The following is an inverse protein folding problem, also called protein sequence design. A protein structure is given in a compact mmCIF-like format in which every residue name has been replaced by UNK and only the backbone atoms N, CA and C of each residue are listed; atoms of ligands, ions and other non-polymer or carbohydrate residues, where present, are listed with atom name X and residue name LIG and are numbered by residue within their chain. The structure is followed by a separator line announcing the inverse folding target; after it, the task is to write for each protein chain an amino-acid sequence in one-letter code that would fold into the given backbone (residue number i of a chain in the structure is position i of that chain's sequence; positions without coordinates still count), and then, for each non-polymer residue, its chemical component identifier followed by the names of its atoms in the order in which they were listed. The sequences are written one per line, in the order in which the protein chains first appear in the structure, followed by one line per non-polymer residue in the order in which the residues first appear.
data_IF_013434268866
#
_entry.id   IF_013434268866
#
_cell.length_a   1.000
_cell.length_b   1.000
_cell.length_c   1.000
_cell.angle_alpha   90.00
_cell.angle_beta   90.00
_cell.angle_gamma   90.00
#
_symmetry.space_group_name_H-M   'P 1'
#
loop_
_entity.id
_entity.type
_entity.pdbx_description
1 polymer ?
#
# COMPACT_ATOMS: atom_id res chain seq x y z
N UNK A 1 1.17 -11.40 37.71
CA UNK A 1 2.62 -10.78 37.51
C UNK A 1 3.70 -11.29 36.31
N UNK A 2 3.86 -12.94 36.24
CA UNK A 2 4.41 -13.09 34.93
C UNK A 2 3.96 -13.42 33.60
N UNK A 3 2.41 -14.01 33.64
CA UNK A 3 1.87 -13.33 32.17
C UNK A 3 1.89 -12.44 31.64
N UNK A 4 1.76 -11.11 32.18
CA UNK A 4 1.82 -10.04 32.15
C UNK A 4 3.27 -9.48 31.28
N UNK A 5 4.31 -9.96 32.27
CA UNK A 5 5.66 -10.12 31.22
C UNK A 5 5.91 -10.69 30.12
N UNK A 6 5.36 -11.74 29.86
CA UNK A 6 5.48 -12.93 28.75
C UNK A 6 4.08 -11.98 27.49
N UNK A 7 3.52 -10.93 28.08
CA UNK A 7 2.85 -10.67 26.76
C UNK A 7 3.42 -9.57 26.84
N UNK A 8 4.18 -8.45 27.15
CA UNK A 8 4.78 -7.25 26.65
C UNK A 8 6.61 -7.73 26.68
N UNK A 9 7.16 -8.99 26.49
CA UNK A 9 8.20 -9.43 25.47
C UNK A 9 7.74 -10.06 24.22
N UNK A 10 6.45 -9.96 24.05
CA UNK A 10 6.31 -10.28 22.60
C UNK A 10 6.51 -9.72 21.34
N UNK A 11 7.73 -9.60 20.75
CA UNK A 11 7.48 -8.55 19.54
C UNK A 11 6.59 -8.96 18.24
N UNK A 12 5.32 -8.45 18.22
CA UNK A 12 5.22 -8.38 17.19
C UNK A 12 5.44 -8.22 15.79
N UNK A 13 5.47 -9.79 15.20
CA UNK A 13 6.09 -9.39 13.64
C UNK A 13 5.40 -9.12 12.84
N UNK A 14 4.50 -7.88 12.39
CA UNK A 14 3.60 -7.56 11.77
C UNK A 14 3.77 -8.38 9.74
N UNK A 15 4.93 -8.78 9.70
CA UNK A 15 4.59 -9.64 8.11
C UNK A 15 4.72 -10.76 8.26
N UNK A 16 5.26 -11.55 9.18
CA UNK A 16 5.16 -12.91 9.63
C UNK A 16 3.91 -13.66 10.77
N UNK A 17 3.88 -12.46 11.77
CA UNK A 17 2.37 -12.98 12.79
C UNK A 17 0.76 -12.76 11.69
N UNK A 18 0.60 -12.14 10.54
CA UNK A 18 -0.65 -12.23 10.31
C UNK A 18 -1.19 -13.57 9.83
N UNK A 19 -2.15 -14.09 10.58
CA UNK A 19 -2.18 -15.69 9.77
C UNK A 19 -2.29 -15.78 8.26
N UNK A 20 -1.37 -17.20 7.78
CA UNK A 20 -2.44 -17.09 6.50
C UNK A 20 -3.63 -17.00 5.67
N UNK A 21 -3.70 -17.60 6.60
CA UNK A 21 -5.60 -17.91 5.65
C UNK A 21 -6.21 -16.61 5.60
N UNK A 22 -5.34 -15.42 6.42
CA UNK A 22 -5.91 -14.33 6.02
C UNK A 22 -5.32 -13.43 4.72
N UNK A 23 -4.63 -14.01 4.03
CA UNK A 23 -4.09 -13.66 2.90
C UNK A 23 -4.03 -14.68 1.80
N UNK A 24 -5.10 -14.24 0.47
CA UNK A 24 -5.78 -14.85 -0.98
C UNK A 24 -5.27 -13.61 -1.95
N UNK A 25 -5.54 -14.54 -2.87
CA UNK A 25 -5.06 -13.79 -3.74
C UNK A 25 -6.51 -12.73 -4.23
N UNK A 26 -7.61 -12.90 -3.68
CA UNK A 26 -8.89 -12.66 -3.97
C UNK A 26 -9.29 -11.66 -2.51
N UNK A 27 -8.64 -11.85 -1.40
CA UNK A 27 -8.62 -11.68 0.12
C UNK A 27 -8.05 -11.32 1.17
N UNK A 28 -7.12 -10.64 0.68
CA UNK A 28 -6.59 -10.33 1.93
C UNK A 28 -6.38 -9.16 3.04
N UNK A 29 -5.48 -9.16 3.54
CA UNK A 29 -4.99 -7.94 4.84
C UNK A 29 -4.25 -7.10 4.15
N UNK A 30 -4.61 -5.53 3.69
CA UNK A 30 -3.31 -4.61 3.48
C UNK A 30 -3.26 -3.76 4.99
N UNK A 31 -2.00 -3.38 5.23
CA UNK A 31 -1.40 -2.75 6.20
C UNK A 31 -1.38 -1.52 5.83
N UNK A 32 -1.67 -0.33 6.24
CA UNK A 32 -1.48 1.35 5.66
C UNK A 32 -1.07 1.50 6.45
N UNK A 33 0.69 2.24 5.97
CA UNK A 33 1.57 2.77 6.49
C UNK A 33 1.25 4.46 5.94
N UNK A 34 0.74 5.13 4.93
CA UNK A 34 0.39 6.08 4.54
C UNK A 34 -1.19 6.64 4.36
N UNK A 35 -1.72 7.32 4.63
CA UNK A 35 -2.91 7.84 4.64
C UNK A 35 -3.29 8.56 3.32
N UNK A 36 -4.52 8.30 2.79
CA UNK A 36 -4.71 8.89 1.48
C UNK A 36 -4.42 10.67 1.84
N UNK A 37 -3.98 11.75 0.99
CA UNK A 37 -3.88 12.76 1.24
C UNK A 37 -2.71 13.10 1.63
N UNK A 38 -1.74 12.36 2.61
CA UNK A 38 -0.43 12.46 3.34
C UNK A 38 0.52 12.73 2.17
N UNK A 39 1.75 14.00 2.42
CA UNK A 39 2.97 14.31 2.22
C UNK A 39 4.01 13.34 2.91
N UNK A 40 3.40 12.75 3.58
CA UNK A 40 4.64 12.43 4.60
C UNK A 40 4.93 10.70 4.19
N UNK A 41 6.11 10.20 3.75
CA UNK A 41 6.33 9.19 3.36
C UNK A 41 6.98 8.59 4.63
N UNK A 42 5.77 7.35 5.54
CA UNK A 42 6.05 6.61 6.39
C UNK A 42 6.84 5.17 5.82
N UNK A 43 6.98 4.58 6.62
CA UNK A 43 7.82 3.15 6.29
C UNK A 43 7.61 2.49 7.64
N UNK A 44 7.32 1.43 7.82
CA UNK A 44 6.97 0.67 8.85
C UNK A 44 8.98 0.25 9.20
N UNK A 45 9.30 0.39 10.39
CA UNK A 45 10.88 -0.07 10.63
C UNK A 45 10.87 -1.43 11.15
N UNK A 46 11.66 -2.07 10.57
CA UNK A 46 11.37 -3.86 10.77
C UNK A 46 11.98 -3.90 11.72
N UNK A 47 12.88 -3.45 12.90
CA UNK A 47 13.99 -3.31 13.93
C UNK A 47 12.98 -3.10 14.84
N UNK A 48 12.00 -2.29 15.01
CA UNK A 48 11.22 -1.85 16.20
C UNK A 48 9.67 -1.88 16.06
N UNK A 49 8.80 -2.40 14.72
CA UNK A 49 7.55 -2.48 14.42
C UNK A 49 6.80 -1.39 14.37
N UNK A 50 7.90 0.00 14.44
CA UNK A 50 6.68 1.01 14.57
C UNK A 50 7.06 1.62 13.22
N UNK A 51 6.03 3.25 12.89
CA UNK A 51 6.75 3.48 12.23
C UNK A 51 7.50 4.82 12.16
N UNK A 52 8.90 4.80 11.06
CA UNK A 52 9.73 5.71 10.76
C UNK A 52 9.10 6.80 9.55
N UNK A 53 9.27 7.90 9.70
CA UNK A 53 9.69 9.15 8.72
C UNK A 53 10.40 8.95 7.62
N UNK A 54 10.49 8.68 6.83
CA UNK A 54 11.71 7.92 5.94
C UNK A 54 11.84 10.11 5.44
N UNK A 55 10.80 10.66 4.40
CA UNK A 55 11.00 11.68 4.28
C UNK A 55 9.44 12.34 3.94
N UNK A 56 9.93 13.64 4.52
CA UNK A 56 8.60 14.72 3.39
C UNK A 56 8.47 14.54 2.06
N UNK A 57 7.53 14.17 1.23
CA UNK A 57 7.78 14.34 -0.47
C UNK A 57 8.36 16.12 -0.70
N UNK A 58 9.03 15.61 -1.82
CA UNK A 58 9.62 17.12 -2.17
C UNK A 58 8.65 18.02 -3.72
N UNK A 59 7.43 17.21 -3.64
CA UNK A 59 6.70 17.71 -4.60
C UNK A 59 5.79 18.38 -3.53
N UNK A 60 4.71 19.21 -4.80
CA UNK A 60 3.46 19.34 -4.04
C UNK A 60 2.53 18.23 -4.32
N UNK A 61 2.63 17.16 -4.40
CA UNK A 61 1.97 15.92 -4.51
C UNK A 61 1.13 15.72 -3.00
N UNK A 62 0.38 14.61 -3.14
CA UNK A 62 0.13 14.32 -2.12
C UNK A 62 -0.31 12.17 -2.43
N UNK A 63 -0.32 11.51 -1.23
CA UNK A 63 -0.68 9.97 -1.81
C UNK A 63 -1.95 9.90 -2.21
N UNK A 64 -2.36 9.09 -3.44
CA UNK A 64 -3.73 9.30 -3.98
C UNK A 64 -4.79 8.72 -3.29
N UNK A 65 -4.18 7.44 -2.49
CA UNK A 65 -4.91 6.35 -1.97
C UNK A 65 -3.93 6.33 -0.69
N UNK A 66 -5.02 5.47 0.07
CA UNK A 66 -4.23 5.13 1.73
C UNK A 66 -3.32 4.09 0.71
N UNK A 67 -2.06 3.86 1.42
CA UNK A 67 -0.75 3.05 1.08
C UNK A 67 0.08 2.64 2.07
N UNK A 68 0.01 0.92 1.47
CA UNK A 68 1.26 0.21 2.25
C UNK A 68 1.78 -1.18 1.67
N UNK A 69 1.13 -2.13 2.32
CA UNK A 69 1.67 -3.08 1.76
C UNK A 69 0.75 -4.60 2.21
N UNK A 70 1.36 -5.88 1.69
CA UNK A 70 0.44 -6.90 2.07
C UNK A 70 1.45 -7.59 2.75
N UNK A 71 1.09 -8.47 3.89
CA UNK A 71 1.88 -9.37 4.95
C UNK A 71 2.38 -10.69 4.20
N UNK A 72 2.93 -11.25 4.28
CA UNK A 72 3.75 -12.42 3.72
C UNK A 72 3.53 -12.90 1.86
N UNK A 73 3.35 -11.25 1.67
CA UNK A 73 4.07 -11.51 0.19
C UNK A 73 5.47 -10.95 0.15
N UNK A 74 5.72 -11.17 -0.84
CA UNK A 74 6.93 -10.97 -2.08
C UNK A 74 7.08 -10.68 -3.30
N UNK A 75 7.77 -8.87 -3.51
CA UNK A 75 7.93 -8.91 -4.69
C UNK A 75 9.14 -9.19 -5.45
N UNK A 76 8.84 -8.52 -6.73
CA UNK A 76 10.93 -8.47 -7.39
C UNK A 76 12.01 -7.99 -6.14
N UNK A 77 11.45 -7.15 -5.69
CA UNK A 77 12.72 -5.81 -4.94
C UNK A 77 12.99 -6.54 -3.85
N UNK A 78 12.29 -7.76 -3.43
CA UNK A 78 12.47 -8.74 -1.82
C UNK A 78 12.11 -8.13 -0.36
N UNK A 79 10.72 -7.07 -0.84
CA UNK A 79 10.21 -6.50 -0.14
C UNK A 79 8.92 -6.78 -0.03
N UNK A 80 7.60 -6.82 0.97
CA UNK A 80 5.89 -6.77 0.51
C UNK A 80 5.68 -6.53 -0.45
N UNK A 81 4.32 -6.99 -1.06
CA UNK A 81 3.70 -6.36 -2.10
C UNK A 81 3.48 -5.25 -1.92
N UNK A 82 3.14 -3.69 -2.39
CA UNK A 82 2.63 -2.72 -2.23
C UNK A 82 1.46 -2.45 -2.76
N UNK A 83 0.45 -1.71 -1.95
CA UNK A 83 -0.66 -1.82 -2.24
C UNK A 83 -1.27 -0.40 -2.23
N UNK A 84 -2.34 0.10 -2.94
CA UNK A 84 -3.30 1.37 -3.21
C UNK A 84 -4.52 0.83 -2.05
N UNK A 85 -5.04 1.28 -1.56
CA UNK A 85 -6.33 1.09 -1.31
C UNK A 85 -7.44 2.06 -1.65
N UNK A 86 -8.15 2.14 -2.37
CA UNK A 86 -9.04 2.93 -2.49
C UNK A 86 -10.55 2.61 -1.55
N UNK A 87 -10.83 4.01 -1.18
CA UNK A 87 -11.73 4.24 -0.57
C UNK A 87 -12.30 5.37 -0.08
N UNK A 88 -13.77 5.59 0.37
CA UNK A 88 -14.04 6.90 0.73
C UNK A 88 -13.40 7.42 1.75
N UNK A 89 -12.56 6.96 2.76
CA UNK A 89 -12.15 7.86 4.07
C UNK A 89 -10.75 7.50 3.94
N UNK A 90 -9.37 8.46 4.36
CA UNK A 90 -8.28 8.52 5.06
C UNK A 90 -8.32 6.84 5.87
N UNK A 91 -7.20 6.28 6.42
CA UNK A 91 -7.34 5.61 7.37
C UNK A 91 -5.80 5.87 8.05
N UNK A 92 -6.50 5.64 10.18
CA UNK A 92 -4.97 6.04 10.53
C UNK A 92 -3.90 4.94 9.81
N UNK A 93 -2.50 5.45 10.60
CA UNK A 93 -1.65 4.09 10.02
C UNK A 93 -1.75 3.19 11.11
N UNK A 94 -1.32 2.06 10.35
CA UNK A 94 -0.81 0.11 10.95
C UNK A 94 -1.96 -0.05 11.13
N UNK A 95 -3.39 0.53 10.67
CA UNK A 95 -4.88 -0.18 10.21
C UNK A 95 -4.72 -1.65 9.06
N UNK A 96 -5.03 -2.20 9.97
CA UNK A 96 -5.32 -3.52 8.93
C UNK A 96 -6.70 -3.40 7.85
N UNK A 97 -7.01 -2.80 6.61
CA UNK A 97 -8.06 -3.13 6.13
C UNK A 97 -7.97 -4.47 5.20
N UNK A 98 -9.45 -5.38 5.33
CA UNK A 98 -9.49 -6.69 4.65
C UNK A 98 -9.99 -5.97 3.11
N UNK A 99 -9.15 -6.76 2.14
CA UNK A 99 -8.98 -5.69 0.79
C UNK A 99 -9.14 -7.37 -0.24
N UNK A 100 -9.81 -6.43 -1.34
CA UNK A 100 -9.86 -7.45 -2.74
C UNK A 100 -8.78 -6.74 -4.00
N UNK A 101 -8.33 -7.06 -4.81
CA UNK A 101 -7.54 -6.59 -5.71
C UNK A 101 -8.80 -6.14 -6.78
N UNK A 102 -8.19 -5.38 -7.38
CA UNK A 102 -9.05 -4.79 -8.89
C UNK A 102 -8.19 -4.22 -10.06
N UNK A 103 -6.81 -3.97 -9.72
CA UNK A 103 -5.92 -3.82 -10.70
C UNK A 103 -4.25 -3.88 -10.25
N UNK A 104 -3.39 -3.63 -10.80
CA UNK A 104 -2.23 -3.58 -10.68
C UNK A 104 -1.56 -2.39 -11.85
N UNK A 105 -0.67 -1.36 -11.06
CA UNK A 105 0.12 -0.40 -11.49
C UNK A 105 1.68 -1.23 -11.79
N UNK A 106 2.46 -1.29 -12.66
CA UNK A 106 3.28 -2.02 -13.12
C UNK A 106 4.14 -0.70 -13.02
N UNK A 107 5.52 -0.41 -12.88
CA UNK A 107 6.24 0.48 -12.87
C UNK A 107 7.88 0.30 -12.66
N UNK A 108 9.14 0.84 -13.36
CA UNK A 108 10.02 1.11 -13.08
C UNK A 108 10.95 1.82 -12.26
N UNK A 109 11.48 1.54 -10.92
CA UNK A 109 11.91 2.15 -10.04
C UNK A 109 13.67 1.97 -10.17
N UNK A 110 14.23 2.69 -10.43
CA UNK A 110 15.90 2.31 -10.16
C UNK A 110 16.60 1.11 -10.54
N UNK A 111 15.71 1.05 -11.94
CA UNK A 111 16.19 -0.13 -12.89
C UNK A 111 14.95 -1.33 -12.53
N UNK A 112 14.50 -1.64 -11.54
CA UNK A 112 13.98 -2.67 -10.90
C UNK A 112 12.55 -2.69 -11.12
N UNK A 113 11.89 -3.16 -11.72
CA UNK A 113 10.39 -3.64 -11.63
C UNK A 113 9.43 -3.35 -10.42
N UNK A 114 8.48 -2.60 -10.20
CA UNK A 114 7.95 -2.43 -8.67
C UNK A 114 5.98 -2.48 -9.17
N UNK A 115 5.90 -3.46 -8.87
CA UNK A 115 4.33 -3.52 -9.09
C UNK A 115 3.46 -3.15 -7.55
N UNK A 116 2.26 -2.61 -7.90
CA UNK A 116 1.59 -2.26 -6.72
C UNK A 116 0.03 -2.54 -7.23
N UNK A 117 -0.29 -2.93 -5.88
CA UNK A 117 -1.65 -3.90 -5.99
C UNK A 117 -2.74 -2.69 -6.09
N UNK A 118 -3.51 -2.80 -6.62
CA UNK A 118 -5.04 -1.57 -6.30
C UNK A 118 -6.15 -2.38 -5.77
N UNK A 119 -6.61 -2.05 -4.59
CA UNK A 119 -7.23 -3.21 -3.75
C UNK A 119 -8.58 -1.99 -3.38
N UNK A 120 -9.89 -2.38 -2.91
CA UNK A 120 -10.86 -1.81 -2.33
C UNK A 120 -11.04 -2.78 -0.99
N UNK A 121 -11.39 -1.96 -0.09
CA UNK A 121 -11.95 -2.68 0.96
C UNK A 121 -12.89 -3.10 0.99
N UNK A 122 -13.27 -4.47 1.49
CA UNK A 122 -15.03 -5.02 1.40
C UNK A 122 -15.67 -4.40 2.58
N UNK A 123 -15.08 -3.35 3.38
CA UNK A 123 -16.33 -2.51 4.10
C UNK A 123 -16.45 -1.36 3.79
N UNK A 124 -15.64 -1.09 2.86
CA UNK A 124 -16.51 0.30 1.85
C UNK A 124 -17.23 0.13 0.93
N UNK A 125 -18.99 0.32 1.13
CA UNK A 125 -20.19 0.56 0.80
C UNK A 125 -19.69 1.17 -0.48
N UNK A 126 -19.27 2.58 -0.39
CA UNK A 126 -18.93 3.70 -2.07
C UNK A 126 -18.08 2.59 -3.04
N UNK A 127 -17.18 1.83 -2.52
CA UNK A 127 -16.58 1.29 -3.42
C UNK A 127 -16.27 -0.59 -3.49
N UNK A 128 -17.20 -1.03 -2.67
CA UNK A 128 -17.01 -2.18 -2.89
C UNK A 128 -18.12 -3.05 -3.80
N UNK A 129 -18.67 -2.46 -4.54
CA UNK A 129 -19.29 -2.76 -5.72
C UNK A 129 -18.36 -3.06 -7.16
N UNK A 130 -17.29 -2.20 -6.92
CA UNK A 130 -16.46 -1.93 -7.89
C UNK A 130 -15.47 -3.65 -7.98
N UNK A 131 -15.09 -4.28 -9.04
CA UNK A 131 -14.56 -5.49 -9.41
C UNK A 131 -13.30 -5.61 -10.58
N UNK A 132 -13.32 -4.02 -10.94
CA UNK A 132 -12.43 -4.37 -12.11
C UNK A 132 -11.84 -2.53 -11.93
N UNK A 133 -10.34 -2.17 -12.59
CA UNK A 133 -10.00 -0.84 -12.73
C UNK A 133 -10.74 -0.48 -13.95
N UNK A 134 -11.36 -1.25 -14.69
CA UNK A 134 -12.33 -0.64 -15.76
C UNK A 134 -13.14 -0.06 -15.43
N UNK A 135 -13.73 -0.10 -14.28
CA UNK A 135 -15.20 0.42 -13.70
C UNK A 135 -15.14 1.67 -12.96
N UNK A 136 -14.23 2.09 -12.95
CA UNK A 136 -13.66 3.91 -12.28
C UNK A 136 -13.53 4.44 -13.38
N UNK A 137 -14.02 5.64 -12.77
CA UNK A 137 -13.55 7.03 -13.29
C UNK A 137 -12.28 6.53 -13.72
N UNK A 138 -11.86 7.34 -14.97
CA UNK A 138 -10.57 7.24 -15.94
C UNK A 138 -9.58 7.88 -14.67
N UNK A 139 -9.73 9.14 -14.36
CA UNK A 139 -9.08 10.16 -13.91
C UNK A 139 -8.55 9.45 -12.10
N UNK A 140 -9.01 8.40 -11.91
CA UNK A 140 -8.59 7.65 -10.58
C UNK A 140 -7.41 7.24 -10.77
N UNK A 141 -7.12 6.75 -12.07
CA UNK A 141 -6.24 5.96 -12.99
C UNK A 141 -4.93 7.04 -12.71
N UNK A 142 -5.77 8.26 -13.51
CA UNK A 142 -4.50 8.95 -14.30
C UNK A 142 -3.95 9.91 -12.76
N UNK A 143 -4.57 9.65 -11.67
CA UNK A 143 -3.99 10.89 -10.53
C UNK A 143 -3.19 9.58 -9.96
N UNK A 144 -3.48 8.45 -9.84
CA UNK A 144 -2.13 7.34 -9.72
C UNK A 144 -0.91 7.05 -10.31
N UNK A 145 -1.65 6.92 -11.54
CA UNK A 145 0.10 7.26 -12.59
C UNK A 145 0.34 8.06 -12.39
N UNK A 146 -0.04 9.51 -12.64
CA UNK A 146 0.71 11.26 -12.24
C UNK A 146 1.40 10.89 -11.45
N UNK A 147 1.28 10.65 -10.02
CA UNK A 147 1.71 10.23 -8.61
C UNK A 147 2.71 9.76 -8.68
N UNK A 148 2.76 8.94 -9.06
CA UNK A 148 3.93 7.98 -9.45
C UNK A 148 5.09 8.35 -10.76
N UNK A 149 4.94 9.29 -11.37
CA UNK A 149 5.43 9.58 -12.34
C UNK A 149 5.83 10.82 -11.63
N UNK A 150 5.63 11.64 -11.27
CA UNK A 150 6.70 12.95 -10.84
C UNK A 150 6.83 12.89 -8.80
N UNK A 151 6.07 12.46 -8.44
CA UNK A 151 6.72 12.15 -6.67
C UNK A 151 8.19 12.02 -6.20
N UNK A 152 8.89 11.11 -7.02
CA UNK A 152 10.32 11.27 -6.81
C UNK A 152 10.82 12.86 -7.82
N UNK A 153 10.28 13.18 -8.90
CA UNK A 153 11.39 14.05 -9.91
C UNK A 153 12.18 15.17 -9.27
N UNK A 154 11.66 15.57 -7.82
CA UNK A 154 12.65 16.40 -7.21
C UNK A 154 13.65 16.28 -6.42
N UNK A 155 13.43 15.06 -6.30
CA UNK A 155 14.79 14.13 -5.74
C UNK A 155 15.91 13.91 -7.02
N UNK A 156 15.73 14.31 -7.79
CA UNK A 156 17.00 13.97 -9.18
C UNK A 156 16.90 12.36 -9.24
N UNK A 157 15.80 11.89 -8.88
CA UNK A 157 15.36 10.10 -9.47
C UNK A 157 14.20 9.87 -10.24
N UNK A 158 14.46 9.29 -11.29
CA UNK A 158 13.60 8.96 -12.23
C UNK A 158 12.87 7.77 -12.00
N UNK A 159 11.51 8.03 -12.46
CA UNK A 159 10.35 6.84 -12.17
C UNK A 159 10.13 6.69 -13.92
N UNK A 160 9.58 4.87 -14.59
CA UNK A 160 9.20 4.94 -15.72
C UNK A 160 7.87 3.87 -15.55
N UNK A 161 6.99 4.89 -15.54
CA UNK A 161 5.56 3.92 -15.76
C UNK A 161 4.98 3.60 -17.01
N UNK A 162 4.43 1.99 -16.90
CA UNK A 162 4.19 1.38 -17.59
C UNK A 162 2.07 1.36 -16.89
N UNK A 163 1.43 1.25 -18.48
CA UNK A 163 0.07 1.42 -18.37
C UNK A 163 -0.47 0.56 -16.86
N UNK A 164 -1.47 1.33 -16.12
CA UNK A 164 -2.51 0.32 -15.45
C UNK A 164 -3.44 -0.39 -15.57
N UNK A 165 -3.30 -1.85 -15.09
CA UNK A 165 -3.83 -3.10 -15.93
C UNK A 165 -4.75 -3.18 -15.07
N UNK A 166 -5.91 -4.00 -15.39
CA UNK A 166 -6.78 -5.14 -14.94
C UNK A 166 -6.56 -6.33 -14.25
N UNK A 167 -7.20 -6.44 -13.37
CA UNK A 167 -7.30 -7.97 -12.67
C UNK A 167 -7.68 -9.11 -13.22
N UNK A 168 -6.38 -10.10 -13.66
CA UNK A 168 -6.98 -11.32 -14.14
C UNK A 168 -6.48 -12.27 -13.70
#
# INVERSE_FOLDING_TARGET
VGSEMCIRDRTMNIWHDIDPKRISPDDFIAVIEIPKGCKVKYELDKETGLLKMDRILYTATHYPANYGFIPRTYAADNDPLDVLVLCSENVVPMTLMRCYPIGVIIMEDSGDMDEKIIAIPFGDPMYNSYKSISELPQHISDEMIHFFSVYKSLEGKSTALEEAHDVD
#
